data_IF_697884869794
#
_entry.id   IF_697884869794
#
_cell.length_a   1.000
_cell.length_b   1.000
_cell.length_c   1.000
_cell.angle_alpha   90.00
_cell.angle_beta   90.00
_cell.angle_gamma   90.00
#
_symmetry.space_group_name_H-M   'P 1'
#
loop_
_entity.id
_entity.type
_entity.pdbx_description
1 polymer ?
#
# COMPACT_ATOMS: atom_id res chain seq x y z
N UNK A 1 10.36 25.19 -1.04
CA UNK A 1 8.95 24.70 -0.76
C UNK A 1 8.77 23.39 -0.27
N UNK A 2 8.23 22.87 0.78
CA UNK A 2 7.89 20.91 0.67
C UNK A 2 6.64 20.74 0.18
N UNK A 3 6.47 20.12 -0.53
CA UNK A 3 5.24 19.58 -1.45
C UNK A 3 5.24 18.20 -0.36
N UNK A 4 3.82 17.71 -0.26
CA UNK A 4 3.09 16.25 -0.11
C UNK A 4 2.21 16.00 -0.62
N UNK A 5 2.26 14.63 -1.00
CA UNK A 5 1.41 14.09 -1.95
C UNK A 5 0.37 13.20 -0.95
N UNK A 6 -0.49 12.93 -1.07
CA UNK A 6 -1.43 12.26 -0.65
C UNK A 6 -2.77 12.02 -1.46
N UNK A 7 -2.53 10.70 -1.04
CA UNK A 7 -3.55 9.23 -1.54
C UNK A 7 -5.35 8.87 -1.25
N UNK A 8 -5.96 9.06 -1.43
CA UNK A 8 -6.96 8.84 -1.29
C UNK A 8 -8.25 8.07 -2.54
N UNK A 9 -9.90 8.52 -2.00
CA UNK A 9 -10.65 7.71 -2.91
C UNK A 9 -11.93 8.16 -2.31
N UNK A 10 -13.38 7.92 -3.27
CA UNK A 10 -14.38 8.15 -2.87
C UNK A 10 -15.22 6.86 -2.08
N UNK A 11 -16.18 6.71 -1.48
CA UNK A 11 -16.72 6.01 -0.54
C UNK A 11 -17.86 5.14 -1.71
N UNK A 12 -18.66 5.54 -2.97
CA UNK A 12 -19.30 5.54 -3.61
C UNK A 12 -19.11 5.49 -4.92
N UNK A 13 -17.47 5.69 -5.45
CA UNK A 13 -17.07 5.31 -6.70
C UNK A 13 -15.78 4.89 -6.78
N UNK A 14 -14.73 4.16 -7.79
CA UNK A 14 -13.77 3.26 -8.42
C UNK A 14 -13.08 4.33 -8.74
N UNK A 15 -12.98 5.66 -7.93
CA UNK A 15 -12.30 6.65 -8.49
C UNK A 15 -10.92 6.95 -7.47
N UNK A 16 -9.91 6.69 -7.73
CA UNK A 16 -8.52 7.53 -7.04
C UNK A 16 -8.47 8.87 -6.73
N UNK A 17 -8.05 9.05 -5.57
CA UNK A 17 -7.59 10.93 -5.98
C UNK A 17 -6.34 10.66 -5.24
N UNK A 18 -5.48 12.14 -5.92
CA UNK A 18 -4.61 12.29 -5.55
C UNK A 18 -4.25 13.98 -5.56
N UNK A 19 -4.16 14.07 -4.06
CA UNK A 19 -4.11 15.56 -3.18
C UNK A 19 -2.48 16.49 -3.38
N UNK A 20 -1.84 17.19 -3.85
CA UNK A 20 -0.92 17.99 -3.98
C UNK A 20 -1.14 19.14 -2.72
N UNK A 21 0.04 18.83 -1.58
CA UNK A 21 -0.42 19.55 -0.48
C UNK A 21 1.11 20.47 -0.38
N UNK A 22 1.11 21.98 -0.30
CA UNK A 22 1.82 22.56 -0.09
C UNK A 22 1.95 23.32 1.48
N UNK A 23 3.26 23.45 2.20
CA UNK A 23 3.68 23.74 2.76
C UNK A 23 3.81 25.06 3.13
N UNK A 24 3.35 26.28 3.32
CA UNK A 24 3.51 27.77 2.95
C UNK A 24 3.99 28.22 4.42
N UNK A 25 4.17 29.60 4.57
CA UNK A 25 4.17 30.45 5.80
C UNK A 25 2.68 30.23 6.92
N UNK A 26 1.81 30.08 5.88
CA UNK A 26 0.55 30.48 6.53
C UNK A 26 -0.54 29.17 7.09
N UNK A 27 0.47 27.67 6.66
CA UNK A 27 0.31 26.71 6.93
C UNK A 27 -0.03 25.86 5.72
N UNK A 28 -1.11 24.45 5.57
CA UNK A 28 -1.04 23.77 4.37
C UNK A 28 -2.10 23.91 3.52
N UNK A 29 -1.60 24.03 2.03
CA UNK A 29 -2.87 24.92 1.29
C UNK A 29 -2.94 23.54 0.27
N UNK A 30 -3.85 23.53 -0.33
CA UNK A 30 -4.06 22.34 -1.29
C UNK A 30 -3.67 22.86 -2.74
N UNK A 31 -2.80 22.18 -3.45
CA UNK A 31 -2.52 22.80 -4.71
C UNK A 31 -3.35 22.53 -5.90
N UNK A 32 -3.34 21.17 -5.87
CA UNK A 32 -4.21 20.26 -6.85
C UNK A 32 -5.11 19.10 -6.30
N UNK A 33 -5.88 19.10 -6.65
CA UNK A 33 -6.90 17.88 -6.53
C UNK A 33 -6.75 17.14 -8.02
N UNK A 34 -6.27 16.02 -7.87
CA UNK A 34 -6.47 15.09 -9.23
C UNK A 34 -7.31 13.73 -9.36
N UNK A 35 -8.45 13.54 -9.90
CA UNK A 35 -9.12 12.19 -9.72
C UNK A 35 -8.33 11.71 -10.97
N UNK A 36 -8.20 10.44 -10.50
CA UNK A 36 -7.34 9.14 -11.14
C UNK A 36 -8.42 7.83 -11.38
N UNK A 37 -9.50 8.05 -12.35
CA UNK A 37 -10.00 6.59 -13.15
C UNK A 37 -9.22 5.64 -12.42
N UNK A 38 -10.15 4.40 -12.53
CA UNK A 38 -9.47 3.03 -12.14
C UNK A 38 -9.02 2.94 -13.52
N UNK A 39 -7.85 2.14 -14.06
CA UNK A 39 -7.42 1.67 -14.99
C UNK A 39 -8.02 0.46 -15.92
N UNK A 40 -8.56 -0.12 -15.25
CA UNK A 40 -9.61 -1.18 -15.90
C UNK A 40 -10.91 -0.96 -14.66
N UNK A 41 -11.81 -0.04 -15.20
CA UNK A 41 -13.19 -0.07 -14.48
C UNK A 41 -14.03 -1.39 -14.08
N UNK A 42 -13.71 -2.67 -15.33
CA UNK A 42 -14.38 -3.59 -15.43
C UNK A 42 -14.19 -4.30 -14.15
N UNK A 43 -13.14 -4.02 -13.31
CA UNK A 43 -12.40 -5.29 -12.27
C UNK A 43 -12.92 -4.43 -11.20
N UNK A 44 -12.54 -2.99 -10.75
CA UNK A 44 -12.60 -1.99 -9.66
C UNK A 44 -13.30 -2.34 -8.55
N UNK A 45 -13.05 -2.08 -7.71
CA UNK A 45 -14.05 -2.44 -6.22
C UNK A 45 -14.37 -0.87 -5.71
N UNK A 46 -15.57 -1.20 -5.69
CA UNK A 46 -16.58 0.37 -5.15
C UNK A 46 -15.86 0.61 -3.94
N UNK A 47 -15.82 1.99 -3.68
CA UNK A 47 -15.19 2.56 -2.43
C UNK A 47 -13.70 2.40 -1.86
N UNK A 48 -12.52 1.73 -3.00
CA UNK A 48 -11.67 1.41 -3.24
C UNK A 48 -11.30 2.26 -3.98
N UNK A 49 -10.58 3.68 -3.81
CA UNK A 49 -9.68 4.63 -4.40
C UNK A 49 -8.10 4.05 -4.37
N UNK A 50 -7.58 5.25 -4.30
CA UNK A 50 -5.98 4.90 -4.28
C UNK A 50 -5.49 4.82 -2.74
N UNK A 51 -4.92 3.60 -2.59
CA UNK A 51 -4.67 3.38 -1.12
C UNK A 51 -3.22 3.56 -0.41
N UNK A 52 -2.49 3.08 -1.50
CA UNK A 52 -0.97 3.50 -1.35
C UNK A 52 -0.33 3.88 -2.51
N UNK A 53 0.90 4.95 -2.28
CA UNK A 53 1.42 5.45 -2.81
C UNK A 53 3.19 6.03 -2.88
N UNK A 54 3.88 5.14 -3.75
CA UNK A 54 5.32 5.37 -4.10
C UNK A 54 5.86 6.59 -4.79
N UNK A 55 6.70 7.40 -4.52
CA UNK A 55 7.80 8.10 -5.72
C UNK A 55 8.23 7.61 -6.10
N UNK A 56 8.59 7.32 -7.38
CA UNK A 56 9.44 7.20 -8.45
C UNK A 56 10.18 8.63 -9.49
N UNK A 57 11.04 9.68 -8.79
CA UNK A 57 11.22 10.41 -9.82
C UNK A 57 10.08 11.61 -9.89
N UNK A 58 9.86 11.49 -11.69
CA UNK A 58 8.60 12.54 -12.32
C UNK A 58 7.20 11.63 -12.53
N UNK A 59 7.38 10.49 -11.55
CA UNK A 59 5.97 9.35 -11.61
C UNK A 59 5.62 9.42 -9.88
N UNK A 60 4.27 8.58 -10.00
CA UNK A 60 3.78 8.39 -8.84
C UNK A 60 3.48 6.53 -9.22
N UNK A 61 4.11 5.75 -8.18
CA UNK A 61 3.37 4.29 -8.53
C UNK A 61 2.10 4.34 -7.21
N UNK A 62 1.18 4.37 -7.92
CA UNK A 62 -0.51 4.43 -7.39
C UNK A 62 -0.74 2.81 -6.96
N UNK A 63 -1.83 2.42 -5.66
CA UNK A 63 -1.94 1.11 -5.53
C UNK A 63 -3.39 1.89 -6.14
N UNK A 64 -4.39 0.93 -6.67
CA UNK A 64 -5.66 0.83 -6.65
C UNK A 64 -5.66 -0.50 -6.01
N UNK A 65 -7.17 -0.85 -5.73
CA UNK A 65 -7.49 -2.31 -4.96
C UNK A 65 -6.49 -3.47 -5.14
N UNK A 66 -6.43 -3.31 -6.36
CA UNK A 66 -5.95 -4.85 -7.41
C UNK A 66 -5.62 -4.58 -8.72
N UNK A 67 -5.03 -3.47 -9.01
CA UNK A 67 -3.95 -3.15 -9.87
C UNK A 67 -2.89 -1.82 -9.18
N UNK A 68 -1.90 -2.13 -9.62
CA UNK A 68 -0.53 -0.80 -9.47
C UNK A 68 -0.50 -0.17 -10.77
N UNK A 69 -0.87 1.54 -10.48
CA UNK A 69 -0.11 2.49 -11.55
C UNK A 69 0.32 2.99 -11.58
N UNK A 70 1.47 3.65 -13.07
CA UNK A 70 2.54 4.61 -12.96
C UNK A 70 1.27 5.60 -13.36
N UNK A 71 1.59 6.97 -12.83
CA UNK A 71 1.13 7.91 -12.90
C UNK A 71 2.40 9.23 -13.24
N UNK A 72 2.13 10.17 -14.29
CA UNK A 72 3.00 10.98 -14.56
C UNK A 72 2.72 12.34 -13.98
N UNK A 73 3.67 12.93 -12.89
CA UNK A 73 3.56 13.92 -11.77
C UNK A 73 2.96 15.08 -12.20
N UNK A 74 3.20 15.40 -13.53
CA UNK A 74 3.19 16.73 -14.73
C UNK A 74 1.93 17.08 -14.62
N UNK A 75 0.73 15.92 -14.73
CA UNK A 75 -0.01 15.99 -15.55
C UNK A 75 -1.80 15.16 -15.14
N UNK A 76 -0.93 13.79 -14.08
CA UNK A 76 -1.81 13.07 -13.42
C UNK A 76 -2.42 11.71 -14.84
N UNK A 77 -1.41 11.52 -15.47
CA UNK A 77 -2.10 10.85 -16.97
C UNK A 77 -1.11 9.49 -16.22
N UNK A 78 -2.00 8.07 -15.94
CA UNK A 78 -1.09 6.81 -16.02
C UNK A 78 -0.63 6.24 -17.36
N UNK A 79 0.49 6.28 -17.15
CA UNK A 79 1.92 5.93 -18.12
C UNK A 79 1.76 4.40 -18.53
N UNK A 80 1.63 3.74 -16.71
CA UNK A 80 1.95 2.17 -17.10
C UNK A 80 1.19 1.51 -15.96
N UNK A 81 0.92 0.29 -16.28
CA UNK A 81 -0.01 -0.65 -15.29
C UNK A 81 0.87 -1.56 -14.87
N UNK A 82 0.72 -2.60 -13.83
CA UNK A 82 1.18 -3.46 -13.13
C UNK A 82 -0.10 -4.71 -12.89
N UNK A 83 -0.24 -5.31 -13.33
CA UNK A 83 -1.41 -6.67 -13.17
C UNK A 83 -0.57 -7.87 -13.00
N UNK A 84 -1.82 -8.24 -11.43
CA UNK A 84 -1.45 -9.93 -10.73
C UNK A 84 -3.23 -10.05 -10.63
N UNK A 85 -3.30 -11.29 -11.21
CA UNK A 85 -4.50 -11.98 -11.03
C UNK A 85 -4.98 -12.00 -9.38
N UNK A 86 -3.72 -12.32 -8.46
CA UNK A 86 -3.78 -12.11 -6.79
C UNK A 86 -3.43 -11.00 -6.59
N UNK A 87 -3.53 -10.14 -6.99
CA UNK A 87 -3.81 -8.27 -6.18
C UNK A 87 -5.28 -8.03 -5.89
N UNK A 88 -5.37 -8.56 -4.71
CA UNK A 88 -6.60 -7.81 -4.06
C UNK A 88 -6.49 -7.42 -2.86
N UNK A 89 -7.18 -6.07 -2.73
CA UNK A 89 -7.05 -4.54 -1.36
C UNK A 89 -5.90 -5.07 -0.98
N UNK A 90 -4.97 -3.93 -2.28
CA UNK A 90 -3.62 -3.54 -2.20
C UNK A 90 -4.04 -2.76 -0.96
N UNK A 91 -2.70 -2.06 -0.20
CA UNK A 91 -3.06 -0.99 0.85
C UNK A 91 -2.14 -0.09 0.92
N UNK A 92 -0.69 -0.80 0.92
CA UNK A 92 0.48 0.18 1.26
C UNK A 92 1.63 -0.08 -0.20
N UNK A 93 2.27 0.52 -0.65
CA UNK A 93 3.73 -0.17 -1.88
C UNK A 93 4.75 1.37 -1.32
N UNK A 94 5.99 0.39 -1.31
CA UNK A 94 7.05 1.17 -1.14
C UNK A 94 8.21 0.42 -2.11
N UNK A 95 8.95 1.64 -2.60
CA UNK A 95 9.93 1.63 -3.82
C UNK A 95 10.82 1.67 -2.97
N UNK A 96 11.69 0.36 -3.54
CA UNK A 96 13.41 0.51 -2.46
C UNK A 96 13.80 0.07 -4.34
N UNK A 97 15.32 0.42 -4.49
CA UNK A 97 16.09 -0.21 -5.36
C UNK A 97 15.36 -0.51 -6.73
N UNK A 98 14.68 -0.02 -7.32
CA UNK A 98 13.99 -0.47 -8.45
C UNK A 98 13.48 -1.64 -8.53
N UNK A 99 12.65 -1.59 -6.91
CA UNK A 99 11.33 -2.45 -6.81
C UNK A 99 10.41 -1.97 -5.41
N UNK A 100 9.24 -2.75 -6.70
CA UNK A 100 8.26 -1.81 -5.23
C UNK A 100 8.01 -3.38 -4.67
N UNK A 101 7.38 -2.66 -3.36
CA UNK A 101 7.59 -3.68 -2.18
C UNK A 101 5.49 -3.30 -1.94
N UNK A 102 4.92 -4.47 -1.81
CA UNK A 102 3.22 -3.78 -1.52
C UNK A 102 2.58 -4.86 -0.80
N UNK A 103 2.09 -3.93 0.30
CA UNK A 103 1.05 -5.14 0.80
C UNK A 103 0.15 -5.56 -0.02
N UNK A 104 -0.10 -6.99 -0.05
CA UNK A 104 -1.28 -7.41 -0.91
C UNK A 104 -1.92 -8.35 0.47
N UNK A 105 -3.26 -7.49 0.77
CA UNK A 105 -4.00 -7.44 2.25
C UNK A 105 -4.65 -8.65 1.83
N UNK A 106 -5.34 -8.40 1.02
CA UNK A 106 -6.56 -9.34 0.67
C UNK A 106 -6.31 -10.94 0.23
N UNK A 107 -4.87 -10.90 -0.76
CA UNK A 107 -4.30 -12.11 -0.76
C UNK A 107 -3.44 -12.71 0.79
N UNK A 108 -3.17 -11.43 1.62
CA UNK A 108 -2.57 -11.87 2.89
C UNK A 108 -1.12 -12.44 2.25
N UNK A 109 -0.50 -11.73 1.38
CA UNK A 109 0.91 -11.85 1.23
C UNK A 109 1.68 -10.48 0.65
N UNK A 110 2.96 -10.26 0.98
CA UNK A 110 3.74 -9.89 0.18
C UNK A 110 4.63 -9.77 -0.71
N UNK A 111 4.14 -8.77 -2.18
CA UNK A 111 4.10 -9.12 -3.40
C UNK A 111 5.69 -8.10 -3.92
N UNK A 112 7.21 -9.00 -4.27
CA UNK A 112 8.02 -7.73 -4.58
C UNK A 112 8.13 -7.56 -6.09
N UNK A 113 8.00 -6.38 -6.92
CA UNK A 113 7.89 -6.55 -8.72
C UNK A 113 9.27 -5.33 -8.64
N UNK A 114 10.24 -6.47 -9.84
CA UNK A 114 11.06 -5.71 -9.79
C UNK A 114 10.46 -4.91 -11.34
N UNK A 115 10.94 -3.56 -11.23
CA UNK A 115 10.49 -2.55 -11.82
C UNK A 115 11.29 -3.06 -13.73
N UNK A 116 12.32 -3.06 -13.56
CA UNK A 116 13.19 -3.70 -15.39
C UNK A 116 11.91 -4.93 -15.59
N UNK A 117 11.77 -6.21 -15.28
CA UNK A 117 11.29 -7.39 -15.77
C UNK A 117 9.59 -7.64 -16.02
N UNK A 118 9.35 -6.60 -14.95
CA UNK A 118 7.91 -6.46 -14.51
C UNK A 118 7.50 -8.25 -13.20
N UNK A 119 8.62 -8.92 -13.15
CA UNK A 119 8.75 -10.04 -12.24
C UNK A 119 8.05 -9.77 -11.25
N UNK A 120 7.13 -10.76 -10.68
CA UNK A 120 6.29 -10.88 -9.24
C UNK A 120 7.36 -11.63 -8.28
N UNK A 121 7.98 -11.80 -7.38
CA UNK A 121 8.10 -12.52 -6.36
C UNK A 121 7.26 -12.50 -4.96
N UNK A 122 6.62 -13.24 -4.42
CA UNK A 122 5.27 -14.01 -3.66
C UNK A 122 5.87 -14.42 -2.28
N UNK A 123 5.81 -13.49 -0.67
CA UNK A 123 5.78 -14.04 0.09
C UNK A 123 4.42 -14.31 0.68
N UNK A 124 4.16 -15.71 0.80
CA UNK A 124 2.67 -15.91 1.59
C UNK A 124 2.70 -16.07 2.77
N UNK A 125 1.98 -14.82 3.66
CA UNK A 125 2.08 -15.37 4.72
C UNK A 125 0.67 -15.98 5.36
N UNK A 126 0.06 -16.74 4.85
CA UNK A 126 -0.51 -17.88 5.65
C UNK A 126 -0.20 -19.33 5.56
N UNK A 127 0.63 -19.38 4.75
CA UNK A 127 0.64 -21.05 3.73
C UNK A 127 0.40 -22.09 3.60
N UNK A 128 0.29 -23.01 2.97
CA UNK A 128 -0.12 -23.76 2.33
C UNK A 128 -1.36 -24.66 2.85
N UNK A 129 -1.41 -24.65 3.35
CA UNK A 129 -2.95 -25.38 3.96
C UNK A 129 -4.55 -24.66 4.14
N UNK A 130 -3.83 -23.62 5.30
CA UNK A 130 -4.46 -22.04 5.21
C UNK A 130 -5.21 -21.63 4.03
N UNK A 131 -4.21 -22.02 3.06
CA UNK A 131 -4.85 -21.16 1.75
C UNK A 131 -5.47 -22.12 0.79
N UNK A 132 -5.20 -23.67 0.92
CA UNK A 132 -6.14 -24.14 -0.06
C UNK A 132 -7.82 -24.26 0.99
N UNK A 133 -8.09 -24.03 2.20
CA UNK A 133 -9.02 -24.23 2.26
C UNK A 133 -9.82 -22.71 2.68
N UNK A 134 -9.53 -21.72 1.98
CA UNK A 134 -10.22 -20.30 1.86
C UNK A 134 -10.83 -20.24 0.24
N UNK A 135 -12.22 -19.84 0.06
CA UNK A 135 -12.95 -19.52 -0.65
C UNK A 135 -12.44 -19.31 -1.70
N UNK A 136 -12.52 -20.11 -3.23
CA UNK A 136 -11.71 -19.36 -4.32
C UNK A 136 -11.71 -18.03 -4.29
N UNK A 137 -10.56 -17.65 -4.64
CA UNK A 137 -10.26 -15.80 -4.70
C UNK A 137 -10.92 -15.16 -5.88
N UNK A 138 -11.42 -13.92 -5.41
CA UNK A 138 -11.66 -13.60 -6.86
C UNK A 138 -11.03 -12.10 -6.87
N UNK A 139 -10.36 -11.52 -7.92
CA UNK A 139 -9.72 -10.07 -7.65
C UNK A 139 -10.89 -8.79 -7.43
N UNK A 140 -11.73 -9.09 -7.92
CA UNK A 140 -12.81 -8.01 -7.73
C UNK A 140 -13.72 -8.26 -6.68
N UNK A 141 -13.59 -8.83 -5.74
CA UNK A 141 -14.01 -9.28 -4.81
C UNK A 141 -13.27 -8.50 -3.18
N UNK A 142 -14.78 -7.96 -2.40
CA UNK A 142 -13.77 -7.51 -0.51
C UNK A 142 -13.34 -9.34 -0.75
N UNK A 143 -12.29 -9.81 -0.24
CA UNK A 143 -11.61 -10.58 0.42
C UNK A 143 -11.90 -10.97 2.26
N UNK A 144 -12.51 -9.80 2.77
CA UNK A 144 -12.78 -9.63 4.27
C UNK A 144 -13.55 -10.78 4.79
N UNK A 145 -13.39 -11.06 6.05
CA UNK A 145 -12.49 -11.20 6.94
C UNK A 145 -10.76 -11.39 6.44
N UNK A 146 -10.11 -10.52 6.94
CA UNK A 146 -8.38 -11.18 7.12
C UNK A 146 -7.63 -11.58 7.95
N UNK A 147 -6.97 -12.86 7.87
CA UNK A 147 -6.25 -13.19 9.23
C UNK A 147 -5.22 -12.22 9.63
N UNK A 148 -4.43 -11.59 8.61
CA UNK A 148 -3.43 -10.98 9.09
C UNK A 148 -3.72 -9.11 9.22
N UNK A 149 -4.19 -9.00 8.13
CA UNK A 149 -5.17 -7.77 7.41
C UNK A 149 -3.46 -7.07 7.55
N UNK A 150 -2.58 -7.24 6.57
CA UNK A 150 -1.11 -6.05 6.69
C UNK A 150 -1.74 -4.68 5.88
N UNK A 151 -1.47 -3.64 6.38
CA UNK A 151 -1.86 -2.34 6.32
C UNK A 151 -0.83 -1.37 5.64
N UNK A 152 0.81 -1.77 6.36
CA UNK A 152 1.29 -1.06 5.36
C UNK A 152 3.15 -2.09 5.51
N UNK A 153 4.02 -1.43 4.44
CA UNK A 153 4.96 -2.38 4.39
C UNK A 153 6.28 -0.94 4.37
N UNK A 154 7.16 -0.88 4.86
CA UNK A 154 8.22 -0.13 4.57
C UNK A 154 9.65 -0.89 4.87
N UNK A 155 10.53 -0.79 4.11
CA UNK A 155 12.17 -0.81 4.33
C UNK A 155 13.32 -0.19 4.84
N UNK A 156 14.10 -0.88 6.23
CA UNK A 156 14.87 -0.36 6.94
C UNK A 156 16.04 -0.19 6.16
N UNK A 157 17.01 0.37 6.72
CA UNK A 157 18.26 0.46 6.50
C UNK A 157 19.41 -0.77 6.26
N UNK A 158 18.76 -1.56 7.05
CA UNK A 158 19.14 -2.94 6.54
C UNK A 158 18.79 -3.84 5.61
N UNK A 159 18.28 -3.14 5.46
CA UNK A 159 17.22 -3.96 4.06
C UNK A 159 16.08 -5.03 3.90
N UNK A 160 15.47 -4.70 5.76
CA UNK A 160 14.64 -6.03 6.32
C UNK A 160 13.45 -5.07 5.82
N UNK A 161 12.30 -6.06 5.48
CA UNK A 161 11.00 -5.20 5.29
C UNK A 161 10.38 -5.92 6.77
N UNK A 162 9.89 -4.48 6.84
CA UNK A 162 8.70 -4.41 8.03
C UNK A 162 7.25 -3.93 8.02
N UNK A 163 6.84 -4.78 8.29
CA UNK A 163 5.03 -4.92 8.42
C UNK A 163 4.33 -4.23 9.07
N UNK A 164 3.51 -3.32 9.11
CA UNK A 164 2.18 -3.41 10.06
C UNK A 164 1.01 -3.79 9.72
N UNK A 165 1.02 -4.96 11.21
CA UNK A 165 0.13 -6.65 11.30
C UNK A 165 -1.20 -5.92 12.35
N UNK A 166 -2.11 -5.19 11.22
CA UNK A 166 -3.66 -4.93 11.73
C UNK A 166 -4.04 -6.07 13.14
N UNK A 167 -4.89 -7.03 12.66
CA UNK A 167 -5.43 -8.21 13.60
C UNK A 167 -3.82 -8.20 14.57
N UNK A 168 -2.94 -8.34 14.40
CA UNK A 168 -1.90 -9.09 15.57
C UNK A 168 -2.07 -7.52 16.54
N UNK A 169 -2.09 -6.59 16.01
CA UNK A 169 -1.55 -5.42 17.02
C UNK A 169 0.01 -5.08 16.99
N UNK A 170 0.52 -5.08 16.20
CA UNK A 170 1.96 -6.13 16.08
C UNK A 170 2.76 -5.18 14.58
N UNK A 171 4.19 -5.17 14.73
CA UNK A 171 4.83 -4.53 13.72
C UNK A 171 5.92 -5.68 13.27
N UNK A 172 5.81 -7.06 12.21
CA UNK A 172 6.71 -7.68 11.97
C UNK A 172 7.36 -6.84 11.18
N UNK A 173 9.01 -7.35 11.42
CA UNK A 173 10.25 -7.66 10.55
C UNK A 173 9.99 -9.50 9.72
N UNK A 174 9.11 -9.00 9.16
CA UNK A 174 9.45 -10.29 7.56
C UNK A 174 10.50 -10.73 7.33
N UNK A 175 11.72 -10.45 6.74
CA UNK A 175 12.79 -10.62 6.86
C UNK A 175 13.85 -11.86 7.99
N UNK A 176 12.94 -11.45 9.05
CA UNK A 176 13.60 -12.03 10.38
C UNK A 176 12.63 -13.11 10.86
N UNK A 177 11.51 -12.90 10.31
CA UNK A 177 10.41 -12.87 10.94
C UNK A 177 9.89 -13.36 12.59
N UNK A 178 10.31 -12.05 12.54
CA UNK A 178 10.47 -11.74 14.13
C UNK A 178 9.62 -10.25 14.67
N UNK A 179 8.80 -10.59 15.75
CA UNK A 179 7.82 -9.43 16.18
C UNK A 179 9.09 -7.55 16.83
N UNK A 180 8.64 -6.47 16.63
CA UNK A 180 9.34 -5.67 16.75
C UNK A 180 8.38 -5.49 17.82
N UNK A 181 8.77 -4.72 19.00
CA UNK A 181 8.51 -4.26 19.92
C UNK A 181 7.29 -5.75 20.75
N UNK A 182 6.19 -5.01 21.79
CA UNK A 182 5.12 -5.74 22.23
C UNK A 182 4.00 -5.32 21.17
N UNK A 183 2.84 -6.35 21.85
CA UNK A 183 1.64 -5.93 21.13
C UNK A 183 1.00 -4.64 21.82
N UNK A 184 0.60 -4.12 20.82
CA UNK A 184 0.04 -2.36 20.94
C UNK A 184 -1.81 -2.66 21.63
N UNK A 185 -1.76 -1.77 22.76
CA UNK A 185 -3.04 -1.84 22.58
C UNK A 185 -4.69 -1.35 21.72
N UNK A 186 -4.01 -0.88 20.61
CA UNK A 186 -5.09 -0.46 19.24
C UNK A 186 -4.17 -1.04 18.19
N UNK A 187 -4.95 -1.25 17.37
CA UNK A 187 -4.43 -1.48 15.87
C UNK A 187 -3.18 -1.03 15.16
N UNK A 188 -2.11 -1.89 14.63
CA UNK A 188 -1.09 -0.74 13.90
C UNK A 188 -1.62 -0.61 12.71
N UNK A 189 -1.54 0.56 12.36
CA UNK A 189 -2.36 0.91 10.91
C UNK A 189 -0.70 1.49 9.74
N UNK A 190 -0.44 2.65 9.82
CA UNK A 190 0.49 3.26 8.83
C UNK A 190 2.18 2.48 9.75
N UNK A 191 3.09 2.29 9.00
CA UNK A 191 4.56 1.84 9.73
C UNK A 191 5.66 2.25 8.62
N UNK A 192 6.51 3.36 8.92
CA UNK A 192 7.19 3.98 8.50
C UNK A 192 8.73 3.62 9.25
N UNK A 193 9.76 3.69 8.30
CA UNK A 193 11.24 3.78 8.84
C UNK A 193 11.96 4.96 8.29
N UNK A 194 12.02 6.18 9.42
CA UNK A 194 12.50 7.17 8.82
C UNK A 194 13.42 7.66 10.08
N UNK A 195 15.05 8.13 9.34
CA UNK A 195 15.84 8.62 10.19
C UNK A 195 16.68 7.33 11.14
N UNK A 196 16.58 6.22 10.86
CA UNK A 196 16.98 4.91 11.78
C UNK A 196 15.62 4.52 13.11
N UNK A 197 14.28 5.10 12.81
CA UNK A 197 13.47 4.69 13.86
C UNK A 197 12.47 4.22 12.97
N UNK A 198 11.77 3.56 13.79
CA UNK A 198 10.23 2.75 13.27
C UNK A 198 9.35 4.24 13.62
N UNK A 199 8.45 4.56 13.13
CA UNK A 199 6.96 5.63 13.18
C UNK A 199 5.99 4.90 12.60
N UNK A 200 5.39 5.08 13.71
CA UNK A 200 3.47 4.06 13.13
C UNK A 200 2.41 5.13 14.12
N UNK A 201 1.49 4.56 13.30
CA UNK A 201 0.25 5.37 13.88
C UNK A 201 -0.62 4.25 14.27
N UNK A 202 -1.96 4.17 15.16
CA UNK A 202 -2.57 2.91 15.64
C UNK A 202 -4.20 3.72 14.90
N UNK A 203 -4.93 2.87 14.83
CA UNK A 203 -6.39 3.01 14.64
C UNK A 203 -7.14 3.97 15.73
N UNK A 204 -6.32 4.01 17.00
CA UNK A 204 -7.07 5.10 18.39
C UNK A 204 -6.08 6.59 18.09
N UNK A 205 -5.04 6.47 17.30
CA UNK A 205 -4.25 7.70 17.18
C UNK A 205 -2.68 7.42 17.08
N UNK A 206 -1.84 8.21 17.69
CA UNK A 206 -0.55 8.67 17.18
C UNK A 206 -0.09 7.83 18.90
N UNK A 207 0.66 6.56 18.86
CA UNK A 207 1.80 6.49 20.17
C UNK A 207 2.83 6.67 19.54
#
# INVERSE_FOLDING_TARGET
MSRILVSGGFFDQTIGLLTVIEKTTEGLVVVSDNEIEHPKPEIAVLGKGITGIAIDGDYVWACFSNIIAKVRFSDFVIVDVIEDKHFNDLHEITLHKNRLYVANTGYESVDIIDLATKKIERIDLLGEDIRKNRPKYQQNQDSKPHLHHISSITIDDEENIILGMVRQQRILNLTKWEWIGSKYSSPVHDVEFIDGEIWFTTVGGLI
#
